data_IF_714827705242
#
_entry.id   IF_714827705242
#
_cell.length_a   1.000
_cell.length_b   1.000
_cell.length_c   1.000
_cell.angle_alpha   90.00
_cell.angle_beta   90.00
_cell.angle_gamma   90.00
#
_symmetry.space_group_name_H-M   'P 1'
#
loop_
_entity.id
_entity.type
_entity.pdbx_description
1 polymer ?
#
# COMPACT_ATOMS: atom_id res chain seq x y z
N UNK A 1 -10.87 21.23 18.09
CA UNK A 1 -10.36 20.14 19.11
C UNK A 1 -10.57 20.89 20.96
N UNK A 2 -11.87 20.70 20.93
CA UNK A 2 -11.88 21.05 22.71
C UNK A 2 -12.68 20.00 22.97
N UNK A 3 -12.26 18.71 23.20
CA UNK A 3 -12.73 17.63 23.65
C UNK A 3 -11.37 17.10 24.41
N UNK A 4 -10.30 17.98 24.82
CA UNK A 4 -9.41 17.50 25.59
C UNK A 4 -10.20 17.30 27.20
N UNK A 5 -11.23 16.68 27.41
CA UNK A 5 -12.02 17.10 28.83
C UNK A 5 -11.43 16.15 29.81
N UNK A 6 -10.53 16.13 30.09
CA UNK A 6 -9.99 14.87 31.31
C UNK A 6 -11.20 14.57 31.89
N UNK A 7 -11.02 12.99 32.06
CA UNK A 7 -12.18 12.80 32.55
C UNK A 7 -12.57 12.91 34.18
N UNK A 8 -13.53 13.24 34.41
CA UNK A 8 -14.04 13.45 35.70
C UNK A 8 -13.11 12.61 36.65
N UNK A 9 -12.60 13.41 37.27
CA UNK A 9 -11.61 12.95 38.30
C UNK A 9 -12.67 11.50 39.37
N UNK A 10 -13.60 11.82 39.56
CA UNK A 10 -14.65 11.45 40.00
C UNK A 10 -15.36 9.44 39.52
N UNK A 11 -14.27 9.87 38.53
CA UNK A 11 -14.53 8.30 37.59
C UNK A 11 -13.41 7.37 37.39
N UNK A 12 -12.55 7.31 37.95
CA UNK A 12 -11.29 6.81 38.03
C UNK A 12 -10.53 7.43 37.15
N UNK A 13 -10.24 8.55 36.53
CA UNK A 13 -9.13 9.39 35.49
C UNK A 13 -9.32 9.11 34.22
N UNK A 14 -10.08 8.35 33.77
CA UNK A 14 -10.26 7.94 32.90
C UNK A 14 -10.56 8.76 31.67
N UNK A 15 -10.37 9.17 30.34
CA UNK A 15 -11.14 9.62 29.35
C UNK A 15 -12.02 8.68 28.81
N UNK A 16 -13.47 9.02 28.52
CA UNK A 16 -14.05 7.76 27.31
C UNK A 16 -14.05 8.59 26.04
N UNK A 17 -13.56 9.44 25.66
CA UNK A 17 -13.05 9.54 24.44
C UNK A 17 -11.92 10.70 23.93
N UNK A 18 -11.04 10.17 23.04
CA UNK A 18 -10.12 11.08 22.63
C UNK A 18 -9.82 10.98 21.07
N UNK A 19 -9.77 11.91 20.37
CA UNK A 19 -9.41 12.07 18.85
C UNK A 19 -8.74 13.03 18.47
N UNK A 20 -7.52 12.69 17.78
CA UNK A 20 -6.25 13.98 16.97
C UNK A 20 -5.40 12.63 17.05
N UNK A 21 -4.20 13.62 16.36
CA UNK A 21 -3.14 13.05 15.24
C UNK A 21 -2.56 12.24 17.03
N UNK A 22 -2.06 12.92 18.23
CA UNK A 22 -1.68 12.25 19.18
C UNK A 22 -2.33 11.08 19.79
N UNK A 23 -3.52 10.64 19.10
CA UNK A 23 -4.01 9.45 19.72
C UNK A 23 -3.30 7.90 18.30
N UNK A 24 -3.26 8.85 16.90
CA UNK A 24 -2.84 8.07 15.79
C UNK A 24 -1.69 7.86 15.60
N UNK A 25 -0.39 8.65 16.89
CA UNK A 25 0.58 8.31 16.49
C UNK A 25 1.18 7.11 17.42
N UNK A 26 0.65 6.56 18.20
CA UNK A 26 0.83 5.29 19.23
C UNK A 26 0.37 4.29 18.61
N UNK A 27 -0.85 4.12 17.66
CA UNK A 27 -0.96 3.08 16.99
C UNK A 27 0.16 2.89 15.99
N UNK A 28 0.14 4.16 15.00
CA UNK A 28 1.25 3.78 14.42
C UNK A 28 2.97 2.90 14.99
N UNK A 29 2.84 3.19 16.13
CA UNK A 29 4.49 2.96 16.64
C UNK A 29 4.03 1.51 17.66
N UNK A 30 2.81 1.14 17.44
CA UNK A 30 2.66 -0.25 18.16
C UNK A 30 2.55 -1.41 16.98
N UNK A 31 2.39 -0.79 15.66
CA UNK A 31 2.46 -1.56 14.18
C UNK A 31 3.78 -1.54 13.95
N UNK A 32 4.45 -0.01 14.31
CA UNK A 32 5.85 -0.51 13.96
C UNK A 32 6.46 -2.03 14.87
N UNK A 33 6.53 -1.63 16.22
CA UNK A 33 6.95 -2.85 16.79
C UNK A 33 6.71 -3.90 16.78
N UNK A 34 5.59 -4.69 15.81
CA UNK A 34 4.79 -5.36 15.49
C UNK A 34 5.61 -5.73 14.40
N UNK A 35 6.08 -5.12 13.49
CA UNK A 35 6.93 -5.31 12.00
C UNK A 35 8.18 -5.10 12.48
N UNK A 36 8.70 -5.05 13.65
CA UNK A 36 10.00 -5.51 14.22
C UNK A 36 10.19 -6.66 14.82
N UNK A 37 9.22 -7.18 15.48
CA UNK A 37 8.66 -8.71 16.33
C UNK A 37 9.32 -9.33 14.67
N UNK A 38 8.46 -9.23 13.72
CA UNK A 38 8.20 -10.24 12.63
C UNK A 38 9.54 -9.96 11.76
N UNK A 39 10.27 -8.74 11.70
CA UNK A 39 11.80 -8.57 10.84
C UNK A 39 12.43 -8.11 12.01
N UNK A 40 13.43 -8.31 12.69
CA UNK A 40 14.20 -7.45 13.31
C UNK A 40 15.40 -6.64 12.30
N UNK A 41 15.52 -7.10 11.49
CA UNK A 41 16.43 -6.55 10.50
C UNK A 41 16.01 -5.60 9.48
N UNK A 42 14.43 -4.57 9.87
CA UNK A 42 13.67 -3.91 9.33
C UNK A 42 15.06 -2.45 9.59
N UNK A 43 15.60 -1.52 8.61
CA UNK A 43 16.09 -0.32 8.54
C UNK A 43 14.24 0.13 8.93
N UNK A 44 14.73 1.75 9.51
CA UNK A 44 13.68 2.55 9.64
C UNK A 44 13.14 2.91 8.72
N UNK A 45 13.61 3.17 7.09
CA UNK A 45 13.20 3.86 6.07
C UNK A 45 12.53 2.25 5.26
N UNK A 46 12.99 1.24 5.28
CA UNK A 46 12.53 0.36 4.71
C UNK A 46 10.51 -0.09 5.48
N UNK A 47 11.04 0.33 7.22
CA UNK A 47 9.93 -0.24 7.64
C UNK A 47 9.13 1.48 7.58
N UNK A 48 8.87 2.17 7.04
CA UNK A 48 8.05 3.14 6.94
C UNK A 48 7.73 3.38 5.19
N UNK A 49 8.40 2.87 3.98
CA UNK A 49 7.78 2.47 2.88
C UNK A 49 7.21 1.19 3.00
N UNK A 50 7.41 0.16 4.04
CA UNK A 50 6.11 -1.15 4.36
C UNK A 50 4.71 -0.61 4.65
N UNK A 51 4.94 0.34 5.63
CA UNK A 51 3.57 0.93 6.05
C UNK A 51 2.45 2.02 5.06
N UNK A 52 3.56 2.28 4.22
CA UNK A 52 2.84 3.41 2.96
C UNK A 52 2.22 3.03 1.93
N UNK A 53 3.06 1.15 1.70
CA UNK A 53 2.80 0.77 0.60
C UNK A 53 1.70 -0.39 1.04
N UNK A 54 1.65 -0.77 1.67
CA UNK A 54 0.34 -1.67 3.17
C UNK A 54 -0.46 -0.54 3.15
N UNK A 55 -0.55 0.31 2.94
CA UNK A 55 -1.99 1.84 3.80
C UNK A 55 -3.07 1.36 2.77
N UNK A 56 -4.37 1.22 3.36
CA UNK A 56 -5.53 1.35 2.78
C UNK A 56 -5.92 2.45 2.22
N UNK A 57 -5.66 2.88 0.73
CA UNK A 57 -6.07 4.09 0.16
C UNK A 57 -7.12 4.53 0.62
N UNK A 58 -7.07 5.98 0.69
CA UNK A 58 -8.66 6.84 1.30
C UNK A 58 -8.58 8.23 0.46
N UNK A 59 -9.75 8.55 -0.37
CA UNK A 59 -9.57 9.70 -1.15
C UNK A 59 -9.08 9.54 -2.34
N UNK A 60 -9.11 10.75 -3.32
CA UNK A 60 -8.57 10.82 -4.78
C UNK A 60 -7.37 11.23 -4.35
N UNK A 61 -6.34 11.18 -5.16
CA UNK A 61 -4.45 11.76 -5.13
C UNK A 61 -4.55 13.07 -5.35
N UNK A 62 -3.81 14.36 -4.19
CA UNK A 62 -3.89 15.33 -4.42
C UNK A 62 -3.10 15.66 -6.06
N UNK A 63 -2.06 14.70 -6.27
CA UNK A 63 -1.29 14.69 -7.22
C UNK A 63 -0.99 13.80 -8.32
N UNK A 64 -1.97 13.56 -9.22
CA UNK A 64 -1.65 11.95 -9.04
C UNK A 64 -0.56 11.48 -10.11
N UNK A 65 0.29 12.85 -11.08
CA UNK A 65 1.13 12.20 -11.78
C UNK A 65 2.70 12.75 -11.09
N UNK A 66 2.44 12.72 -9.71
CA UNK A 66 3.78 12.53 -8.97
C UNK A 66 3.53 11.89 -7.92
N UNK A 67 2.68 12.08 -7.04
CA UNK A 67 2.54 10.10 -6.32
C UNK A 67 0.61 9.65 -6.55
N UNK A 68 0.51 9.05 -7.25
CA UNK A 68 -0.73 8.59 -7.82
C UNK A 68 -1.47 7.64 -6.34
N UNK A 69 -1.19 7.96 -5.08
CA UNK A 69 -1.40 7.63 -4.02
C UNK A 69 -1.41 8.70 -2.92
N UNK A 70 -0.97 9.49 -3.16
CA UNK A 70 -0.51 10.25 -1.93
C UNK A 70 -1.85 11.25 -2.04
N UNK A 71 -2.54 11.35 -0.76
CA UNK A 71 -3.24 12.71 -0.60
C UNK A 71 -3.48 13.52 0.63
N UNK A 72 -3.73 14.76 0.18
CA UNK A 72 -2.91 15.69 0.98
C UNK A 72 -3.78 15.28 2.75
N UNK A 73 -5.64 14.77 2.41
CA UNK A 73 -6.06 14.77 3.88
C UNK A 73 -6.08 13.70 4.62
N UNK A 74 -5.54 12.65 4.21
CA UNK A 74 -5.44 11.36 4.45
C UNK A 74 -3.70 10.82 4.22
N UNK A 75 -3.01 11.05 3.62
CA UNK A 75 -1.44 10.68 3.47
C UNK A 75 -1.92 9.42 2.43
N UNK A 76 -1.05 8.74 2.95
CA UNK A 76 -0.70 7.70 2.02
C UNK A 76 -2.01 6.94 2.24
N UNK A 77 -2.99 6.82 3.03
CA UNK A 77 -4.33 5.99 3.63
C UNK A 77 -3.88 6.02 4.92
N UNK A 78 -5.12 4.45 5.43
CA UNK A 78 -5.04 4.08 6.69
C UNK A 78 -4.52 3.27 6.77
N UNK A 79 -3.42 3.11 7.98
CA UNK A 79 -2.58 1.98 8.23
C UNK A 79 -3.24 0.49 7.97
N UNK A 80 -2.67 -0.39 7.70
CA UNK A 80 -3.14 -1.97 7.75
C UNK A 80 -2.23 -2.67 8.60
N UNK A 81 -2.08 -2.64 9.71
CA UNK A 81 -1.32 -3.44 10.48
C UNK A 81 -0.71 -5.22 10.28
N UNK A 82 -1.99 -5.68 9.81
CA UNK A 82 -1.92 -7.35 9.13
C UNK A 82 -1.56 -6.67 8.01
N UNK A 83 -1.74 -6.59 6.92
CA UNK A 83 -0.60 -6.28 5.40
C UNK A 83 0.90 -5.94 6.35
N UNK A 84 0.92 -4.99 6.81
CA UNK A 84 2.76 -4.58 7.02
C UNK A 84 3.09 -5.54 7.88
N UNK A 85 2.62 -6.16 8.48
CA UNK A 85 3.59 -6.86 9.35
C UNK A 85 3.50 -8.62 8.64
N UNK A 86 2.41 -8.57 8.12
CA UNK A 86 3.01 -9.87 6.89
C UNK A 86 3.94 -9.54 6.19
N UNK A 87 3.91 -8.55 4.92
CA UNK A 87 5.08 -8.34 4.05
C UNK A 87 6.18 -8.11 4.86
N UNK A 88 6.38 -7.56 6.28
CA UNK A 88 7.83 -7.56 7.21
C UNK A 88 8.03 -9.42 7.14
N UNK A 89 7.48 -10.37 7.78
CA UNK A 89 7.37 -11.64 7.95
C UNK A 89 8.12 -12.16 6.64
N UNK A 90 7.34 -11.81 5.38
CA UNK A 90 7.88 -12.43 4.56
C UNK A 90 8.92 -12.07 3.40
N UNK A 91 9.68 -11.05 3.68
CA UNK A 91 11.12 -10.38 3.70
C UNK A 91 11.45 -10.95 4.43
N UNK A 92 11.30 -11.03 5.81
CA UNK A 92 12.60 -12.01 6.77
C UNK A 92 12.84 -13.51 6.33
N UNK A 93 11.65 -13.96 5.71
CA UNK A 93 11.60 -15.98 5.56
C UNK A 93 12.16 -15.79 4.44
N UNK A 94 12.08 -14.85 3.28
CA UNK A 94 12.69 -14.85 2.13
C UNK A 94 14.66 -14.35 1.99
N UNK A 95 14.75 -14.20 3.27
CA UNK A 95 15.92 -13.63 3.47
C UNK A 95 16.24 -12.03 2.58
N UNK A 96 15.22 -11.27 2.29
CA UNK A 96 15.48 -9.84 0.88
C UNK A 96 15.60 -9.24 1.88
N UNK A 97 16.93 -8.19 1.59
CA UNK A 97 16.99 -7.20 2.12
C UNK A 97 16.59 -5.53 1.49
N UNK A 98 16.88 -4.48 2.67
CA UNK A 98 16.31 -3.30 2.03
C UNK A 98 16.67 -2.75 0.82
N UNK A 99 18.47 -3.17 0.79
CA UNK A 99 18.97 -2.34 -0.50
C UNK A 99 18.72 -3.84 -1.68
N UNK A 100 17.89 -4.37 -1.71
CA UNK A 100 17.43 -5.30 -3.06
C UNK A 100 16.21 -5.14 -3.51
N UNK A 101 14.99 -4.71 -2.53
CA UNK A 101 13.87 -4.20 -2.83
C UNK A 101 13.53 -2.57 -2.77
N UNK A 102 12.89 -2.59 -4.12
CA UNK A 102 12.73 -0.97 -4.57
C UNK A 102 10.74 -0.98 -4.25
N UNK A 103 10.58 -0.57 -3.20
CA UNK A 103 9.47 -0.21 -2.71
C UNK A 103 8.39 0.80 -3.01
N UNK A 104 9.81 1.73 -4.19
CA UNK A 104 9.22 2.71 -4.63
C UNK A 104 8.08 2.25 -5.70
N UNK A 105 8.34 1.02 -6.33
CA UNK A 105 7.71 0.73 -7.19
C UNK A 105 6.04 0.18 -6.50
N UNK A 106 5.18 0.33 -7.32
CA UNK A 106 3.67 0.48 -6.62
C UNK A 106 3.14 0.05 -8.10
N UNK A 107 1.92 -0.89 -7.93
CA UNK A 107 0.75 -1.18 -8.77
C UNK A 107 -0.47 -1.69 -7.65
N UNK A 108 -1.24 -1.00 -8.52
CA UNK A 108 -3.00 -0.58 -7.78
C UNK A 108 -4.06 -1.33 -9.01
N UNK A 109 -4.68 -2.05 -8.70
CA UNK A 109 -6.14 -2.20 -9.17
C UNK A 109 -7.33 -1.52 -8.98
N UNK A 110 -7.33 -0.50 -10.48
CA UNK A 110 -8.57 0.37 -10.45
C UNK A 110 -9.91 -0.28 -10.16
N UNK A 111 -9.95 -1.18 -11.24
CA UNK A 111 -10.85 -1.85 -11.58
C UNK A 111 -11.44 -3.29 -11.84
N UNK A 112 -11.99 -3.89 -11.83
CA UNK A 112 -12.93 -5.13 -11.86
C UNK A 112 -13.95 -5.50 -12.84
N UNK A 113 -13.86 -5.56 -13.77
CA UNK A 113 -15.29 -5.77 -14.67
C UNK A 113 -15.57 -6.90 -15.28
N UNK A 114 -16.92 -7.65 -14.89
CA UNK A 114 -16.67 -9.03 -15.64
C UNK A 114 -18.36 -8.96 -16.53
N UNK A 115 -17.85 -10.04 -17.71
CA UNK A 115 -18.77 -10.23 -17.92
C UNK A 115 -19.21 -11.30 -18.47
N UNK A 116 -20.05 -11.63 -17.52
CA UNK A 116 -21.37 -13.27 -17.53
C UNK A 116 -21.29 -13.92 -18.57
N UNK A 117 -22.24 -12.65 -19.66
CA UNK A 117 -22.11 -13.70 -20.98
C UNK A 117 -20.68 -14.42 -21.34
N UNK A 118 -19.59 -13.80 -21.78
CA UNK A 118 -18.86 -13.79 -22.15
C UNK A 118 -17.72 -15.07 -21.27
N UNK A 119 -18.05 -15.25 -19.74
CA UNK A 119 -17.13 -15.38 -19.02
C UNK A 119 -15.83 -15.24 -18.90
N UNK A 120 -15.37 -13.88 -19.13
CA UNK A 120 -14.23 -13.29 -18.90
C UNK A 120 -14.47 -11.83 -17.75
N UNK A 121 -12.94 -11.45 -17.58
CA UNK A 121 -13.14 -10.88 -17.10
C UNK A 121 -11.76 -9.70 -16.98
N UNK A 122 -11.91 -8.62 -17.09
CA UNK A 122 -11.07 -7.42 -17.28
C UNK A 122 -11.06 -6.67 -16.17
N UNK A 123 -9.36 -7.04 -15.54
CA UNK A 123 -9.12 -6.36 -14.41
C UNK A 123 -7.80 -5.08 -15.36
N UNK A 124 -7.74 -3.53 -14.84
CA UNK A 124 -7.17 -2.67 -14.72
C UNK A 124 -6.84 -1.98 -14.12
N UNK A 125 -5.89 -1.92 -13.82
CA UNK A 125 -5.14 -0.85 -12.72
C UNK A 125 -3.81 0.28 -13.37
N UNK A 126 -2.88 0.91 -12.33
CA UNK A 126 -2.12 1.21 -12.60
C UNK A 126 -0.93 0.95 -12.04
N UNK A 127 0.32 1.32 -12.92
CA UNK A 127 1.84 1.23 -11.96
C UNK A 127 2.76 2.65 -12.02
N UNK A 128 3.32 2.66 -10.90
CA UNK A 128 4.26 3.63 -10.89
C UNK A 128 5.57 3.50 -10.07
N UNK A 129 6.41 4.19 -10.18
CA UNK A 129 8.06 4.56 -9.86
C UNK A 129 8.43 5.72 -9.61
N UNK A 130 8.75 5.69 -8.49
CA UNK A 130 9.75 6.93 -7.71
C UNK A 130 10.57 7.46 -8.68
N UNK A 131 11.17 6.65 -8.84
CA UNK A 131 13.10 7.15 -8.83
C UNK A 131 13.09 5.89 -10.08
N UNK A 132 12.75 4.47 -10.02
CA UNK A 132 12.80 3.55 -10.99
C UNK A 132 12.53 3.52 -12.18
N UNK A 133 12.49 3.00 -13.32
CA UNK A 133 11.68 2.45 -14.36
C UNK A 133 11.02 1.25 -14.64
N UNK A 134 9.97 1.00 -14.81
CA UNK A 134 8.90 -0.06 -14.91
C UNK A 134 9.27 -0.86 -15.99
N UNK A 135 10.24 -2.18 -16.47
CA UNK A 135 10.31 -2.86 -17.77
C UNK A 135 9.29 -3.65 -17.54
N UNK A 136 8.08 -3.82 -16.93
CA UNK A 136 7.16 -4.90 -17.43
C UNK A 136 6.15 -5.15 -15.72
N UNK A 137 5.08 -4.81 -15.95
CA UNK A 137 3.71 -5.51 -15.27
C UNK A 137 4.10 -6.86 -15.66
N UNK A 138 3.43 -7.93 -14.10
CA UNK A 138 3.12 -9.20 -14.88
C UNK A 138 2.20 -9.52 -13.77
N UNK A 139 1.46 -10.80 -13.92
CA UNK A 139 0.40 -10.96 -13.26
C UNK A 139 0.67 -12.52 -12.64
N UNK A 140 0.08 -13.40 -11.65
CA UNK A 140 -0.27 -14.21 -11.28
C UNK A 140 -1.41 -15.05 -10.61
N UNK A 141 -2.13 -15.93 -11.30
CA UNK A 141 -3.70 -16.25 -10.67
C UNK A 141 -2.89 -17.45 -9.76
N UNK A 142 -3.38 -17.69 -8.05
CA UNK A 142 -3.43 -18.47 -7.20
C UNK A 142 -2.01 -19.21 -7.27
N UNK A 143 -1.10 -18.03 -7.22
CA UNK A 143 0.44 -18.24 -7.30
C UNK A 143 1.21 -19.54 -8.11
N UNK A 144 0.85 -19.27 -9.33
CA UNK A 144 0.63 -20.30 -10.74
C UNK A 144 1.93 -19.22 -11.38
N UNK A 145 2.14 -19.44 -13.12
CA UNK A 145 2.89 -19.10 -13.59
C UNK A 145 2.65 -17.69 -14.35
N UNK A 146 3.30 -16.86 -14.55
CA UNK A 146 4.00 -15.43 -14.06
C UNK A 146 3.79 -15.36 -15.80
N UNK A 147 2.28 -14.13 -16.26
CA UNK A 147 1.71 -13.93 -17.30
C UNK A 147 2.30 -12.58 -17.52
N UNK A 148 2.37 -11.71 -18.78
CA UNK A 148 2.67 -10.46 -18.52
C UNK A 148 1.29 -10.01 -18.99
N UNK A 149 1.16 -8.56 -18.18
CA UNK A 149 -0.48 -7.66 -18.44
C UNK A 149 -0.51 -6.95 -19.89
N UNK A 150 -0.68 -6.69 -20.29
CA UNK A 150 -1.34 -5.35 -21.50
C UNK A 150 -1.00 -4.15 -20.94
N UNK A 151 0.02 -3.49 -21.60
CA UNK A 151 -0.05 -1.71 -21.39
C UNK A 151 0.53 -1.24 -22.26
N UNK A 152 1.06 -0.03 -22.32
CA UNK A 152 1.85 0.37 -23.60
C UNK A 152 2.99 0.52 -23.13
N UNK A 153 3.73 0.06 -24.15
CA UNK A 153 5.41 -0.01 -23.62
C UNK A 153 6.40 1.18 -23.67
N UNK A 154 5.96 2.19 -24.58
CA UNK A 154 6.41 3.35 -24.45
C UNK A 154 5.82 4.42 -23.63
N UNK A 155 5.13 4.03 -22.74
CA UNK A 155 4.39 4.88 -21.23
C UNK A 155 5.59 4.33 -20.44
N UNK A 156 6.65 3.12 -20.18
CA UNK A 156 7.18 2.52 -19.47
C UNK A 156 8.68 3.11 -18.77
N UNK A 157 9.13 4.12 -19.40
CA UNK A 157 10.11 4.58 -19.84
C UNK A 157 10.29 5.90 -18.87
N UNK A 158 9.63 6.45 -18.12
CA UNK A 158 9.93 7.79 -17.30
C UNK A 158 9.60 7.57 -15.88
N UNK A 159 10.62 7.35 -15.25
CA UNK A 159 10.34 7.80 -13.53
C UNK A 159 9.36 8.83 -13.27
N UNK A 160 9.04 8.32 -12.16
CA UNK A 160 7.80 9.17 -11.54
C UNK A 160 6.14 9.70 -12.33
N UNK A 161 5.86 8.43 -13.41
CA UNK A 161 4.99 8.87 -13.81
C UNK A 161 3.76 7.29 -13.93
N UNK A 162 2.92 7.54 -13.77
CA UNK A 162 2.03 6.58 -13.77
C UNK A 162 1.53 6.51 -14.89
N UNK A 163 1.49 4.63 -15.25
CA UNK A 163 1.09 4.22 -16.31
C UNK A 163 -0.13 3.07 -16.03
N UNK A 164 -0.82 2.89 -16.99
CA UNK A 164 -2.25 2.11 -17.32
C UNK A 164 -1.60 0.81 -17.68
N UNK A 165 -2.26 -0.55 -17.02
CA UNK A 165 -2.22 -1.61 -17.59
C UNK A 165 -3.77 -2.50 -17.23
N UNK A 166 -3.39 -3.55 -17.99
CA UNK A 166 -4.94 -4.32 -18.20
C UNK A 166 -4.53 -5.83 -18.06
N UNK A 167 -5.24 -6.29 -18.13
CA UNK A 167 -5.67 -8.43 -17.76
C UNK A 167 -6.77 -8.56 -18.27
N UNK A 168 -6.41 -9.21 -19.36
CA UNK A 168 -8.06 -9.91 -19.79
C UNK A 168 -7.64 -11.51 -19.56
N UNK A 169 -8.80 -11.86 -18.15
CA UNK A 169 -9.03 -13.35 -18.09
C UNK A 169 -10.02 -14.18 -18.07
N UNK A 170 -9.79 -15.07 -19.34
CA UNK A 170 -10.81 -16.04 -19.76
C UNK A 170 -11.05 -17.23 -18.55
N UNK A 171 -12.23 -16.93 -18.17
CA UNK A 171 -12.89 -17.81 -17.16
C UNK A 171 -13.97 -19.42 -17.39
N UNK A 172 -13.57 -19.83 -18.47
CA UNK A 172 -14.60 -20.51 -18.65
C UNK A 172 -13.64 -21.92 -18.64
#
# INVERSE_FOLDING_TARGET
CNNFIGGDASQNGYTGRGSGTSYAAPVISGVAALMLEANPDLDPLLLREIMKHTAERRGEPTSPSIDPYWNRDFGWGMIDAYEAVKLSQYLYDANISGDSLSLSLQTHIESITQNESSRSAVISGIAWAQQDTISSVKYSIDGGVWYEATYDKEELLSAGQTFNWSINLDTS
#
